data_IF_623172200039
#
_entry.id   IF_623172200039
#
_cell.length_a   1.000
_cell.length_b   1.000
_cell.length_c   1.000
_cell.angle_alpha   90.00
_cell.angle_beta   90.00
_cell.angle_gamma   90.00
#
_symmetry.space_group_name_H-M   'P 1'
#
loop_
_entity.id
_entity.type
_entity.pdbx_description
1 polymer ?
#
# COMPACT_ATOMS: atom_id res chain seq x y z
N UNK A 1 -25.57 9.44 12.98
CA UNK A 1 -24.32 8.25 12.51
C UNK A 1 -23.23 8.71 12.71
N UNK A 2 -22.93 9.64 12.75
CA UNK A 2 -21.16 9.51 12.75
C UNK A 2 -20.21 9.50 14.29
N UNK A 3 -21.15 9.44 14.94
CA UNK A 3 -20.77 9.05 16.69
C UNK A 3 -20.55 7.48 16.31
N UNK A 4 -21.41 6.69 15.59
CA UNK A 4 -21.10 5.33 15.57
C UNK A 4 -20.28 4.92 15.51
N UNK A 5 -19.76 5.39 13.96
CA UNK A 5 -18.42 5.30 13.82
C UNK A 5 -17.32 5.97 14.22
N UNK A 6 -17.49 6.85 14.76
CA UNK A 6 -16.46 7.16 15.87
C UNK A 6 -16.25 6.27 16.82
N UNK A 7 -17.18 5.68 17.34
CA UNK A 7 -16.96 4.39 18.53
C UNK A 7 -16.39 3.45 17.87
N UNK A 8 -16.83 3.00 16.48
CA UNK A 8 -16.30 1.62 16.27
C UNK A 8 -14.82 1.63 15.54
N UNK A 9 -14.18 2.40 15.83
CA UNK A 9 -13.03 3.51 15.45
C UNK A 9 -12.35 3.65 16.51
N UNK A 10 -12.16 2.50 17.66
CA UNK A 10 -11.47 2.94 18.64
C UNK A 10 -9.77 2.70 18.22
N UNK A 11 -8.69 2.59 18.66
CA UNK A 11 -7.07 2.43 17.82
C UNK A 11 -6.86 1.05 18.25
N UNK A 12 -7.95 0.13 18.83
CA UNK A 12 -7.46 -1.06 18.80
C UNK A 12 -8.46 -2.06 17.68
N UNK A 13 -9.88 -1.56 17.26
CA UNK A 13 -10.39 -2.08 15.89
C UNK A 13 -10.12 -1.76 14.63
N UNK A 14 -9.27 -0.54 14.50
CA UNK A 14 -8.86 0.20 13.28
C UNK A 14 -7.92 -0.46 12.89
N UNK A 15 -7.03 -1.21 13.61
CA UNK A 15 -5.87 -1.89 13.46
C UNK A 15 -6.10 -3.12 13.00
N UNK A 16 -7.18 -4.02 13.46
CA UNK A 16 -7.64 -5.31 12.96
C UNK A 16 -8.47 -5.02 11.86
N UNK A 17 -8.91 -3.97 11.29
CA UNK A 17 -9.69 -3.78 10.37
C UNK A 17 -8.52 -3.63 9.25
N UNK A 18 -7.81 -2.94 9.12
CA UNK A 18 -6.30 -2.60 8.51
C UNK A 18 -5.39 -3.64 8.24
N UNK A 19 -5.09 -4.44 9.23
CA UNK A 19 -5.01 -5.92 8.65
C UNK A 19 -5.54 -6.73 7.70
N UNK A 20 -6.86 -6.68 8.23
CA UNK A 20 -7.62 -7.59 7.68
C UNK A 20 -8.00 -7.17 6.20
N UNK A 21 -7.60 -6.19 5.96
CA UNK A 21 -7.79 -5.77 4.80
C UNK A 21 -6.71 -5.59 4.01
N UNK A 22 -5.70 -5.01 4.51
CA UNK A 22 -4.20 -5.90 3.51
C UNK A 22 -3.98 -6.74 3.61
N UNK A 23 -4.65 -8.19 4.18
CA UNK A 23 -4.21 -9.21 4.21
C UNK A 23 -4.88 -10.25 3.51
N UNK A 24 -6.53 -9.35 2.70
CA UNK A 24 -7.25 -9.91 2.05
C UNK A 24 -6.78 -9.26 0.68
N UNK A 25 -6.17 -8.28 0.54
CA UNK A 25 -5.29 -7.60 -0.41
C UNK A 25 -4.34 -8.42 -1.14
N UNK A 26 -3.16 -9.28 -0.37
CA UNK A 26 -2.17 -9.48 -0.58
C UNK A 26 -1.91 -10.98 -0.80
N UNK A 27 -2.69 -11.71 -0.08
CA UNK A 27 -3.03 -13.03 0.16
C UNK A 27 -4.09 -13.88 -0.82
N UNK A 28 -5.18 -12.79 -1.39
CA UNK A 28 -6.40 -13.90 -1.98
C UNK A 28 -6.78 -12.56 -3.26
N UNK A 29 -6.46 -11.34 -2.99
CA UNK A 29 -6.70 -10.64 -4.44
C UNK A 29 -5.45 -11.07 -5.22
N UNK A 30 -4.44 -11.03 -4.72
CA UNK A 30 -3.35 -11.03 -5.70
C UNK A 30 -3.18 -12.56 -6.87
N UNK A 31 -3.33 -13.43 -5.77
CA UNK A 31 -3.92 -14.85 -6.43
C UNK A 31 -5.00 -15.25 -7.20
N UNK A 32 -6.21 -14.49 -7.05
CA UNK A 32 -7.49 -14.70 -7.50
C UNK A 32 -7.75 -13.97 -8.90
N UNK A 33 -6.62 -13.13 -9.43
CA UNK A 33 -6.66 -12.64 -10.55
C UNK A 33 -6.22 -12.97 -11.01
N UNK A 34 -5.07 -13.52 -10.76
CA UNK A 34 -3.96 -14.26 -11.68
C UNK A 34 -4.51 -15.09 -12.17
N UNK A 35 -5.14 -15.94 -11.49
CA UNK A 35 -6.28 -17.55 -12.00
C UNK A 35 -7.57 -17.08 -13.09
N UNK A 36 -7.23 -15.44 -13.17
CA UNK A 36 -8.60 -14.86 -13.96
C UNK A 36 -10.07 -14.70 -13.31
N UNK A 37 -10.12 -15.48 -12.49
CA UNK A 37 -11.25 -15.07 -11.60
C UNK A 37 -11.82 -13.83 -11.31
N UNK A 38 -10.80 -12.80 -11.00
CA UNK A 38 -11.39 -11.55 -10.64
C UNK A 38 -10.83 -10.57 -11.97
N UNK A 39 -11.51 -9.34 -11.85
CA UNK A 39 -11.55 -8.32 -12.20
C UNK A 39 -10.95 -7.03 -12.10
N UNK A 40 -9.66 -6.68 -12.92
CA UNK A 40 -8.75 -5.76 -12.88
C UNK A 40 -9.19 -4.29 -11.77
N UNK A 41 -10.53 -3.75 -12.13
CA UNK A 41 -10.67 -2.62 -10.94
C UNK A 41 -10.86 -3.29 -9.62
N UNK A 42 -11.13 -4.29 -9.55
CA UNK A 42 -10.95 -4.85 -8.13
C UNK A 42 -9.92 -4.53 -7.18
N UNK A 43 -8.74 -4.56 -7.64
CA UNK A 43 -7.93 -4.78 -6.92
C UNK A 43 -7.49 -3.30 -6.14
N UNK A 44 -8.09 -2.14 -7.19
CA UNK A 44 -7.97 -0.58 -7.31
C UNK A 44 -9.05 -0.30 -6.20
N UNK A 45 -10.34 -0.67 -6.01
CA UNK A 45 -11.06 -0.71 -5.40
C UNK A 45 -10.90 -0.47 -3.75
N UNK A 46 -10.09 -2.39 -3.76
CA UNK A 46 -9.58 -2.54 -2.23
C UNK A 46 -8.68 -1.62 -2.18
N UNK A 47 -7.80 -1.18 -2.91
CA UNK A 47 -5.99 0.37 -2.74
C UNK A 47 -7.09 1.07 -2.27
N UNK A 48 -8.01 1.88 -2.78
CA UNK A 48 -8.68 2.99 -2.78
C UNK A 48 -9.30 2.57 -0.90
N UNK A 49 -9.93 1.62 -0.77
CA UNK A 49 -10.33 0.96 0.94
C UNK A 49 -9.38 0.93 1.92
N UNK A 50 -8.28 0.51 1.55
CA UNK A 50 -6.95 0.18 2.04
C UNK A 50 -6.43 1.67 2.45
N UNK A 51 -6.20 2.93 2.27
CA UNK A 51 -5.99 4.24 1.67
C UNK A 51 -6.90 5.31 2.67
N UNK A 52 -8.71 4.83 2.80
CA UNK A 52 -9.58 5.18 3.64
C UNK A 52 -9.50 4.05 4.79
N UNK A 53 -9.30 3.42 4.95
CA UNK A 53 -9.00 2.75 6.43
C UNK A 53 -7.93 3.56 7.19
N UNK A 54 -6.72 3.36 6.75
CA UNK A 54 -5.39 4.25 6.74
C UNK A 54 -5.94 5.81 7.30
N UNK A 55 -6.61 6.86 6.55
CA UNK A 55 -6.87 7.65 6.99
C UNK A 55 -7.88 7.77 8.37
N UNK A 56 -8.89 6.57 8.73
CA UNK A 56 -9.84 6.51 9.69
C UNK A 56 -8.65 6.40 11.18
N UNK A 57 -7.55 5.34 10.61
CA UNK A 57 -6.24 5.05 11.58
C UNK A 57 -5.92 6.26 12.53
N UNK A 58 -5.63 7.61 12.02
CA UNK A 58 -5.02 9.05 12.50
C UNK A 58 -6.42 9.51 13.06
N UNK A 59 -6.11 9.62 14.44
CA UNK A 59 -7.18 9.85 15.38
C UNK A 59 -6.79 10.79 16.87
N UNK A 60 -5.59 11.45 16.24
CA UNK A 60 -4.86 12.43 17.52
C UNK A 60 -5.14 13.76 17.05
N UNK A 61 -4.95 14.58 16.28
CA UNK A 61 -5.39 15.87 15.77
C UNK A 61 -5.94 16.52 14.54
N UNK A 62 -7.36 16.95 14.59
CA UNK A 62 -7.80 17.57 13.68
C UNK A 62 -7.60 18.20 12.82
N UNK A 63 -6.37 18.92 12.73
CA UNK A 63 -5.67 20.16 11.51
C UNK A 63 -4.68 18.67 10.71
N UNK A 64 -4.17 17.89 11.66
CA UNK A 64 -3.36 17.46 10.28
C UNK A 64 -4.20 16.17 9.80
N UNK A 65 -5.38 15.83 10.80
CA UNK A 65 -6.68 14.65 9.76
C UNK A 65 -7.20 15.51 8.35
N UNK A 66 -7.60 16.69 8.53
CA UNK A 66 -7.90 17.51 7.24
C UNK A 66 -7.16 17.98 6.34
N UNK A 67 -5.70 18.11 6.57
CA UNK A 67 -4.60 17.74 5.51
C UNK A 67 -4.18 16.70 5.16
N UNK A 68 -3.91 15.58 5.70
CA UNK A 68 -4.44 13.92 5.02
C UNK A 68 -5.25 13.71 4.80
N UNK A 69 -6.36 14.01 4.96
CA UNK A 69 -7.29 13.83 4.36
C UNK A 69 -7.44 14.13 2.62
N UNK A 70 -7.01 15.77 2.38
CA UNK A 70 -7.03 16.15 1.45
C UNK A 70 -5.84 15.75 0.13
N UNK A 71 -4.62 15.26 1.56
CA UNK A 71 -3.72 14.25 0.38
C UNK A 71 -4.34 13.26 -0.09
N UNK A 72 -4.89 12.35 0.88
CA UNK A 72 -4.85 10.80 0.07
C UNK A 72 -6.44 10.75 -0.37
N UNK A 73 -7.51 11.97 -0.45
CA UNK A 73 -8.86 12.16 -1.59
C UNK A 73 -7.91 12.89 -2.79
N UNK A 74 -6.69 13.52 -2.44
CA UNK A 74 -5.86 13.44 -3.89
C UNK A 74 -5.66 12.66 -4.74
N UNK A 75 -4.75 11.92 -3.93
CA UNK A 75 -4.12 10.21 -4.36
C UNK A 75 -5.06 9.16 -4.64
N UNK A 76 -6.08 9.29 -4.28
CA UNK A 76 -7.70 8.52 -4.85
C UNK A 76 -8.25 9.18 -5.94
N UNK A 77 -8.02 10.74 -5.86
CA UNK A 77 -8.79 10.94 -7.65
C UNK A 77 -7.66 10.86 -8.81
N UNK A 78 -6.42 11.65 -8.14
CA UNK A 78 -5.25 10.89 -9.52
C UNK A 78 -5.15 9.47 -9.72
N UNK A 79 -5.35 8.69 -8.65
CA UNK A 79 -6.20 6.92 -9.08
C UNK A 79 -6.81 6.35 -9.77
N UNK A 80 -8.00 6.99 -9.69
CA UNK A 80 -9.06 6.66 -10.81
C UNK A 80 -9.01 7.60 -12.20
N UNK A 81 -8.44 8.62 -11.87
CA UNK A 81 -8.03 9.46 -13.41
C UNK A 81 -7.58 9.14 -14.01
N UNK A 82 -6.22 8.12 -13.81
CA UNK A 82 -5.41 7.58 -14.39
C UNK A 82 -6.16 6.00 -15.51
N UNK A 83 -6.82 5.85 -14.66
CA UNK A 83 -7.42 4.33 -15.31
C UNK A 83 -8.60 4.95 -16.16
N UNK A 84 -9.53 6.02 -15.81
CA UNK A 84 -10.13 6.35 -16.77
C UNK A 84 -9.48 7.26 -18.08
N UNK A 85 -8.21 7.73 -17.86
CA UNK A 85 -8.17 8.31 -18.76
C UNK A 85 -7.29 7.39 -19.50
N UNK A 86 -6.17 6.90 -19.42
CA UNK A 86 -5.68 5.98 -19.42
C UNK A 86 -4.11 6.76 -20.00
N UNK A 87 -3.46 7.99 -19.31
CA UNK A 87 -2.74 8.67 -19.60
C UNK A 87 -1.21 8.06 -18.85
N UNK A 88 -0.37 8.08 -19.84
CA UNK A 88 1.36 7.21 -19.42
C UNK A 88 1.60 8.17 -18.27
N UNK A 89 1.12 9.68 -18.14
CA UNK A 89 2.18 10.64 -17.76
C UNK A 89 1.58 10.86 -16.08
N UNK A 90 0.25 11.11 -15.85
CA UNK A 90 0.12 10.54 -14.20
C UNK A 90 0.87 9.18 -13.47
N UNK A 91 1.15 7.84 -14.29
CA UNK A 91 1.48 6.95 -13.56
C UNK A 91 2.59 7.19 -12.42
N UNK A 92 3.40 7.95 -13.09
CA UNK A 92 4.53 8.49 -12.14
C UNK A 92 3.89 9.55 -11.03
N UNK A 93 3.21 10.21 -10.95
CA UNK A 93 2.20 11.18 -10.24
C UNK A 93 1.26 9.87 -9.01
N UNK A 94 0.96 9.34 -9.97
CA UNK A 94 0.26 8.01 -9.21
C UNK A 94 1.09 7.18 -8.32
N UNK A 95 2.30 6.79 -8.84
CA UNK A 95 3.45 6.02 -7.76
C UNK A 95 3.74 6.81 -6.79
N UNK A 96 3.92 7.89 -6.73
CA UNK A 96 4.73 8.89 -5.71
C UNK A 96 3.80 9.31 -4.91
N UNK A 97 2.55 9.61 -4.89
CA UNK A 97 1.62 9.61 -4.24
C UNK A 97 1.24 8.81 -3.23
N UNK A 98 0.65 7.35 -4.24
CA UNK A 98 0.87 6.35 -3.35
C UNK A 98 1.84 5.52 -2.36
N UNK A 99 3.00 5.91 -2.53
CA UNK A 99 4.02 5.75 -1.93
C UNK A 99 4.29 6.88 -1.30
N UNK A 100 3.86 7.58 -1.37
CA UNK A 100 3.86 9.00 0.38
C UNK A 100 3.11 8.91 1.21
N UNK A 101 1.55 8.28 0.76
CA UNK A 101 0.79 8.00 1.31
C UNK A 101 0.81 6.64 2.24
N UNK A 102 1.33 5.74 1.59
CA UNK A 102 1.38 4.38 2.57
C UNK A 102 2.96 4.88 3.03
N UNK A 103 3.60 5.60 3.16
CA UNK A 103 5.17 5.49 4.12
C UNK A 103 4.38 6.43 4.99
N UNK A 104 3.63 7.08 5.19
CA UNK A 104 3.00 8.21 6.23
C UNK A 104 2.15 7.04 7.04
N UNK A 105 1.27 6.39 6.31
CA UNK A 105 0.39 5.02 7.29
C UNK A 105 1.48 4.09 7.83
N UNK A 106 2.68 4.06 7.36
CA UNK A 106 3.51 2.63 7.68
C UNK A 106 4.01 3.77 8.99
N UNK A 107 4.11 5.00 8.59
CA UNK A 107 4.89 6.09 9.78
C UNK A 107 3.60 5.81 11.35
N UNK A 108 2.68 5.90 10.98
CA UNK A 108 1.65 6.60 12.15
C UNK A 108 1.26 4.78 12.96
N UNK A 109 1.13 3.95 12.07
CA UNK A 109 1.16 2.60 12.84
C UNK A 109 1.90 2.47 13.39
N UNK A 110 3.18 2.04 13.23
CA UNK A 110 4.69 2.19 13.51
C UNK A 110 4.28 2.85 14.89
N UNK A 111 4.28 3.97 14.82
CA UNK A 111 4.08 4.70 15.79
C UNK A 111 2.97 4.84 17.01
N UNK A 112 2.01 4.24 15.92
CA UNK A 112 0.95 4.09 17.62
C UNK A 112 1.70 2.45 18.08
N UNK A 113 2.31 1.39 17.20
CA UNK A 113 2.48 0.36 18.20
C UNK A 113 3.39 0.35 19.11
N UNK A 114 4.85 1.44 18.96
CA UNK A 114 5.43 1.81 19.71
C UNK A 114 5.26 2.63 20.93
N UNK A 115 3.95 3.40 20.98
CA UNK A 115 3.33 3.94 22.06
C UNK A 115 3.93 2.82 23.41
N UNK A 116 4.09 3.91 24.64
CA UNK A 116 4.18 2.86 26.13
C UNK A 116 2.98 2.75 26.50
N UNK A 117 2.95 1.24 26.95
CA UNK A 117 1.93 0.37 28.06
C UNK A 117 2.01 -1.02 27.92
N UNK A 118 1.60 -2.05 28.07
CA UNK A 118 1.35 -3.29 27.67
C UNK A 118 1.49 -3.79 26.20
N UNK A 119 2.26 -5.16 25.88
CA UNK A 119 2.16 -5.22 24.50
C UNK A 119 0.77 -6.12 24.76
N UNK A 120 -0.14 -5.57 23.63
CA UNK A 120 -1.58 -6.73 23.51
C UNK A 120 -1.47 -7.16 22.30
N UNK A 121 -2.75 -7.59 22.04
CA UNK A 121 -2.36 -8.79 20.67
C UNK A 121 -3.29 -7.69 19.43
N UNK A 122 -3.48 -6.82 20.11
CA UNK A 122 -3.96 -5.62 19.27
C UNK A 122 -2.47 -4.70 18.69
N UNK A 123 -1.99 -4.58 19.29
CA UNK A 123 -0.09 -3.92 19.01
C UNK A 123 0.39 -5.16 18.35
N UNK A 124 0.28 -6.40 18.42
CA UNK A 124 0.86 -7.48 17.50
C UNK A 124 0.30 -7.17 16.31
N UNK A 125 -1.03 -7.22 16.15
CA UNK A 125 -1.75 -7.01 14.75
C UNK A 125 -1.35 -5.50 13.75
N UNK A 126 -1.12 -4.38 15.12
CA UNK A 126 -0.62 -3.40 14.31
C UNK A 126 0.63 -3.61 13.94
N UNK A 127 1.20 -3.92 14.67
CA UNK A 127 3.21 -4.10 13.81
C UNK A 127 3.35 -4.95 12.88
N UNK A 128 2.39 -5.72 12.73
CA UNK A 128 2.13 -6.82 11.35
C UNK A 128 1.50 -6.10 10.17
N UNK A 129 0.42 -5.43 10.65
CA UNK A 129 -0.01 -4.32 9.45
C UNK A 129 0.84 -3.14 9.43
N UNK A 130 1.69 -3.19 10.04
CA UNK A 130 2.83 -1.72 9.90
C UNK A 130 3.99 -2.15 8.76
N UNK A 131 4.14 -3.81 8.88
CA UNK A 131 5.53 -4.29 8.18
C UNK A 131 4.85 -4.65 6.93
N UNK A 132 3.51 -4.96 6.57
CA UNK A 132 2.96 -5.44 5.51
C UNK A 132 2.85 -3.74 4.65
N UNK A 133 2.62 -2.74 5.09
CA UNK A 133 2.59 -1.43 4.88
C UNK A 133 4.14 -0.91 4.42
N UNK A 134 4.83 -1.28 4.90
CA UNK A 134 6.20 -1.01 4.99
C UNK A 134 6.65 -1.59 3.21
N UNK A 135 6.20 -2.95 3.29
CA UNK A 135 6.35 -3.31 2.36
C UNK A 135 6.00 -2.69 0.91
N UNK A 136 4.49 -2.63 1.10
CA UNK A 136 3.63 -1.77 -0.32
C UNK A 136 4.29 -0.66 -0.09
N UNK A 137 4.92 0.34 0.73
CA UNK A 137 5.60 1.60 0.33
C UNK A 137 6.95 1.09 -0.40
N UNK A 138 7.34 0.32 -0.16
CA UNK A 138 8.78 0.06 -0.90
C UNK A 138 8.50 -0.19 -2.62
N UNK A 139 7.49 -1.48 -2.45
CA UNK A 139 6.81 -1.53 -3.82
C UNK A 139 6.41 -0.43 -4.31
N UNK A 140 5.69 0.38 -3.81
CA UNK A 140 5.69 1.60 -4.71
C UNK A 140 6.83 2.47 -5.23
N UNK A 141 8.17 2.50 -4.13
CA UNK A 141 8.82 3.27 -4.69
C UNK A 141 9.36 2.89 -5.72
N UNK A 142 10.02 0.92 -6.11
CA UNK A 142 10.47 0.25 -6.69
C UNK A 142 9.97 0.39 -8.47
N UNK A 143 8.84 0.78 -7.82
CA UNK A 143 7.52 1.09 -9.16
C UNK A 143 8.03 2.71 -10.07
N UNK A 144 8.02 3.33 -9.07
CA UNK A 144 8.61 4.53 -9.33
C UNK A 144 9.77 4.99 -9.87
N UNK A 145 10.54 4.14 -9.20
CA UNK A 145 12.28 4.68 -9.90
C UNK A 145 12.15 3.53 -11.12
N UNK A 146 11.31 2.32 -11.66
CA UNK A 146 11.15 2.10 -13.08
C UNK A 146 10.51 2.75 -13.82
N UNK A 147 9.54 3.56 -13.66
CA UNK A 147 8.77 5.03 -14.11
C UNK A 147 10.22 6.13 -14.77
N UNK A 148 10.74 6.30 -13.80
CA UNK A 148 12.03 7.36 -14.12
C UNK A 148 13.36 6.70 -14.63
N UNK A 149 13.32 5.89 -14.56
CA UNK A 149 14.94 4.95 -15.28
C UNK A 149 14.14 3.45 -15.58
N UNK A 150 13.95 3.45 -17.16
CA UNK A 150 13.48 2.30 -17.32
C UNK A 150 14.48 1.33 -17.44
N UNK A 151 14.18 0.21 -17.25
CA UNK A 151 15.55 -0.74 -16.94
C UNK A 151 16.54 -1.07 -15.88
N UNK A 152 16.03 -0.35 -14.16
CA UNK A 152 17.21 -0.56 -13.41
C UNK A 152 16.82 -1.19 -12.72
N UNK A 153 15.38 -2.42 -12.99
CA UNK A 153 15.41 -3.94 -12.74
C UNK A 153 15.42 -5.20 -13.85
N UNK A 154 15.97 -5.64 -13.12
CA UNK A 154 16.17 -6.88 -14.29
C UNK A 154 15.03 -8.24 -14.13
N UNK A 155 13.97 -8.75 -14.55
CA UNK A 155 12.71 -9.57 -14.12
C UNK A 155 12.47 -10.50 -15.30
N UNK A 156 11.91 -11.44 -14.72
CA UNK A 156 11.60 -12.56 -16.25
C UNK A 156 9.97 -11.64 -17.06
N UNK A 157 10.50 -12.06 -18.25
CA UNK A 157 10.31 -11.12 -19.30
C UNK A 157 8.07 -11.50 -18.69
N UNK A 158 7.73 -12.60 -18.41
CA UNK A 158 6.31 -12.49 -17.79
C UNK A 158 5.89 -11.72 -17.20
N UNK A 159 6.89 -10.91 -16.12
CA UNK A 159 6.33 -9.83 -15.62
C UNK A 159 6.40 -7.99 -15.99
N UNK A 160 7.21 -8.63 -17.05
CA UNK A 160 6.93 -7.41 -18.12
C UNK A 160 5.48 -6.80 -18.77
N UNK A 161 5.03 -8.38 -19.40
CA UNK A 161 4.02 -7.89 -20.11
C UNK A 161 2.71 -7.10 -19.73
N UNK A 162 2.46 -6.59 -18.32
CA UNK A 162 1.74 -5.82 -18.05
C UNK A 162 2.36 -4.59 -16.91
N UNK A 163 1.71 -3.85 -16.88
CA UNK A 163 1.70 -2.86 -15.75
C UNK A 163 1.70 -3.05 -13.97
N UNK A 164 0.67 -4.06 -14.09
CA UNK A 164 0.02 -5.54 -13.40
C UNK A 164 0.65 -6.23 -12.74
N UNK A 165 1.39 -7.12 -13.92
CA UNK A 165 2.37 -8.43 -13.39
C UNK A 165 4.15 -7.55 -12.64
N UNK A 166 3.99 -6.56 -13.28
CA UNK A 166 5.24 -5.31 -12.85
C UNK A 166 4.95 -4.88 -11.28
N UNK A 167 3.87 -4.60 -11.07
CA UNK A 167 2.94 -4.16 -9.78
C UNK A 167 3.19 -5.43 -8.75
N UNK A 168 2.81 -6.67 -9.03
CA UNK A 168 3.05 -7.87 -8.56
C UNK A 168 4.03 -8.21 -7.82
N UNK A 169 5.01 -7.97 -9.51
CA UNK A 169 6.92 -8.29 -9.18
C UNK A 169 7.50 -7.48 -8.13
N UNK A 170 6.66 -6.07 -8.26
CA UNK A 170 7.72 -5.25 -7.53
C UNK A 170 7.08 -5.87 -5.44
N UNK A 171 6.15 -5.45 -5.47
CA UNK A 171 5.51 -6.25 -4.38
C UNK A 171 6.46 -7.31 -3.83
N UNK A 172 6.48 -8.59 -4.90
CA UNK A 172 6.97 -9.75 -4.51
C UNK A 172 8.32 -9.11 -3.73
N UNK A 173 9.35 -8.41 -4.83
CA UNK A 173 10.60 -8.48 -4.54
C UNK A 173 11.06 -7.56 -3.38
N UNK A 174 10.12 -6.47 -2.94
CA UNK A 174 9.92 -5.44 -2.03
C UNK A 174 9.55 -6.87 -0.69
N UNK A 175 8.86 -7.63 -0.57
CA UNK A 175 8.67 -8.81 0.35
C UNK A 175 10.14 -9.84 0.75
N UNK A 176 10.89 -10.03 0.00
CA UNK A 176 11.96 -10.87 -0.39
C UNK A 176 13.12 -10.56 0.06
N UNK A 177 13.25 -8.80 -0.12
CA UNK A 177 14.20 -8.19 0.43
C UNK A 177 13.70 -7.57 1.78
N UNK A 178 12.67 -7.44 2.58
CA UNK A 178 12.59 -7.34 3.84
C UNK A 178 12.49 -7.82 4.18
N UNK A 179 12.59 -9.60 3.87
CA UNK A 179 12.06 -10.72 4.76
C UNK A 179 13.74 -11.47 4.38
N UNK A 180 14.97 -10.69 3.91
CA UNK A 180 16.35 -11.20 3.48
C UNK A 180 16.20 -12.21 2.73
N UNK A 181 14.93 -12.57 1.94
CA UNK A 181 15.07 -14.21 1.57
C UNK A 181 15.99 -14.09 -0.23
N UNK A 182 16.18 -13.21 -0.80
CA UNK A 182 16.95 -12.38 -1.84
C UNK A 182 17.08 -13.96 -2.71
N UNK A 183 15.95 -14.30 -3.30
CA UNK A 183 15.32 -15.67 -4.57
C UNK A 183 16.56 -15.18 -5.83
N UNK A 184 16.73 -13.98 -6.03
CA UNK A 184 17.82 -13.36 -7.33
C UNK A 184 16.85 -13.74 -8.50
N UNK A 185 15.53 -13.98 -8.42
CA UNK A 185 14.77 -13.61 -9.74
C UNK A 185 14.58 -12.40 -10.04
N UNK A 186 14.39 -11.39 -9.42
CA UNK A 186 14.47 -9.94 -9.98
C UNK A 186 15.51 -9.26 -9.12
N UNK A 187 16.02 -8.47 -9.81
CA UNK A 187 17.39 -7.78 -9.12
C UNK A 187 17.29 -6.16 -9.81
N UNK A 188 17.73 -5.51 -8.95
CA UNK A 188 18.31 -4.21 -8.99
C UNK A 188 19.66 -3.91 -9.54
N UNK A 189 19.48 -3.77 -10.69
CA UNK A 189 21.00 -3.46 -11.99
C UNK A 189 21.58 -2.24 -11.64
N UNK A 190 20.87 -0.87 -11.43
CA UNK A 190 20.83 0.27 -11.35
C UNK A 190 21.42 0.72 -9.78
N UNK A 191 22.92 1.51 -10.34
CA UNK A 191 23.49 1.77 -8.77
C UNK A 191 23.02 2.74 -7.84
N UNK A 192 21.00 2.86 -8.32
CA UNK A 192 20.44 4.74 -7.66
C UNK A 192 19.19 3.88 -6.99
#
# INVERSE_FOLDING_TARGET
MIKKLKHFWTEERSLTTLLALLVINLFVLVPMIQEGVGTTPMKDTFFSLLLLAGLLTMTGQKTLQVGFFLFVALTIIVHWARIAFGTAWLSGWDALLSMLSLCAFTMVVLWQVNKKGPVTGHRVRGAVAGYLLLGLSCAYAYALIDILIPGAFQMPAADLQSRKAQSDAFLYFSIVTLTTLGYGDITAVHPV
#
